data_IF_833278658442
#
_entry.id   IF_833278658442
#
_cell.length_a   1.000
_cell.length_b   1.000
_cell.length_c   1.000
_cell.angle_alpha   90.00
_cell.angle_beta   90.00
_cell.angle_gamma   90.00
#
_symmetry.space_group_name_H-M   'P 1'
#
loop_
_entity.id
_entity.type
_entity.pdbx_description
1 polymer ?
#
# COMPACT_ATOMS: atom_id res chain seq x y z
N UNK A 1 5.78 -24.32 14.49
CA UNK A 1 6.16 -22.88 14.67
C UNK A 1 5.31 -22.03 13.68
N UNK A 2 5.09 -20.87 13.86
CA UNK A 2 4.75 -19.86 12.77
C UNK A 2 6.18 -19.81 11.87
N UNK A 3 5.63 -20.09 10.76
CA UNK A 3 7.14 -20.45 9.48
C UNK A 3 5.93 -19.87 8.45
N UNK A 4 5.59 -18.76 8.55
CA UNK A 4 4.47 -18.76 6.85
C UNK A 4 5.56 -18.18 5.60
N UNK A 5 5.21 -19.16 4.47
CA UNK A 5 5.76 -18.88 3.10
C UNK A 5 5.17 -18.09 2.60
N UNK A 6 5.86 -17.37 1.40
CA UNK A 6 5.26 -16.15 0.33
C UNK A 6 4.48 -16.68 -0.15
N UNK A 7 3.57 -15.66 -0.89
CA UNK A 7 2.17 -16.32 -1.65
C UNK A 7 0.68 -16.97 -0.62
N UNK A 8 1.09 -16.82 0.71
CA UNK A 8 0.20 -18.15 1.30
C UNK A 8 0.14 -19.19 1.27
N UNK A 9 -1.13 -19.56 1.98
CA UNK A 9 -0.66 -21.21 2.84
C UNK A 9 -2.51 -21.88 2.70
N UNK A 10 -2.16 -23.32 2.86
CA UNK A 10 -3.40 -23.68 3.43
C UNK A 10 -3.49 -23.85 4.72
N UNK A 11 -4.79 -23.55 5.30
CA UNK A 11 -4.95 -23.54 6.64
C UNK A 11 -6.10 -23.85 6.89
N UNK A 12 -6.36 -25.15 8.10
CA UNK A 12 -8.15 -25.69 8.13
C UNK A 12 -8.09 -24.82 9.45
N UNK A 13 -9.45 -24.51 9.33
CA UNK A 13 -10.35 -23.72 10.66
C UNK A 13 -11.29 -24.28 10.92
N UNK A 14 -11.06 -24.44 12.25
CA UNK A 14 -12.63 -25.63 13.46
C UNK A 14 -13.06 -24.29 14.08
N UNK A 15 -14.33 -24.36 13.85
CA UNK A 15 -15.18 -23.20 14.56
C UNK A 15 -16.27 -24.05 15.24
N UNK A 16 -16.28 -23.67 16.40
CA UNK A 16 -17.40 -24.13 17.50
C UNK A 16 -17.61 -22.92 18.69
N UNK A 17 -19.19 -23.37 18.61
CA UNK A 17 -20.13 -22.08 19.25
C UNK A 17 -20.87 -22.96 20.59
N UNK A 18 -20.28 -22.51 21.61
CA UNK A 18 -21.32 -22.76 22.83
C UNK A 18 -22.54 -21.98 23.40
N UNK A 19 -23.31 -22.71 24.06
CA UNK A 19 -24.35 -22.24 24.74
C UNK A 19 -24.31 -21.22 25.69
N UNK A 20 -25.42 -20.50 26.27
CA UNK A 20 -24.87 -20.41 27.76
C UNK A 20 -24.76 -20.84 29.07
N UNK A 21 -24.75 -22.16 28.73
CA UNK A 21 -24.59 -23.93 29.50
C UNK A 21 -23.44 -24.24 29.04
N UNK A 22 -22.64 -23.75 28.24
CA UNK A 22 -21.52 -24.00 27.74
C UNK A 22 -21.25 -24.92 26.42
N UNK A 23 -22.37 -26.01 26.55
CA UNK A 23 -22.99 -26.76 25.62
C UNK A 23 -22.70 -26.66 24.21
N UNK A 24 -21.61 -27.25 23.18
CA UNK A 24 -21.41 -27.14 21.85
C UNK A 24 -22.89 -27.27 21.22
N UNK A 25 -23.72 -26.19 20.32
CA UNK A 25 -24.32 -25.85 19.31
C UNK A 25 -24.08 -25.77 18.42
N UNK A 26 -22.48 -25.61 17.59
CA UNK A 26 -22.39 -25.67 16.37
C UNK A 26 -20.86 -26.08 16.52
N UNK A 27 -20.31 -27.11 15.63
CA UNK A 27 -19.02 -27.31 15.31
C UNK A 27 -18.59 -28.02 13.60
N UNK A 28 -18.09 -27.44 13.07
CA UNK A 28 -17.48 -27.22 11.83
C UNK A 28 -15.89 -27.20 11.55
N UNK A 29 -15.59 -28.11 11.09
CA UNK A 29 -14.29 -27.89 9.97
C UNK A 29 -14.19 -27.76 8.49
N UNK A 30 -13.62 -26.39 8.14
CA UNK A 30 -13.11 -26.27 7.04
C UNK A 30 -11.83 -26.04 7.00
N UNK A 31 -11.12 -27.76 6.20
CA UNK A 31 -10.27 -27.75 5.72
C UNK A 31 -9.39 -27.23 4.69
N UNK A 32 -7.76 -26.95 4.26
CA UNK A 32 -7.56 -26.90 3.17
C UNK A 32 -7.94 -25.06 2.40
N UNK A 33 -8.22 -24.49 3.52
CA UNK A 33 -8.84 -23.19 3.24
C UNK A 33 -7.38 -22.11 2.65
N UNK A 34 -7.33 -21.67 1.00
CA UNK A 34 -6.65 -20.93 0.97
C UNK A 34 -6.08 -19.53 1.49
N UNK A 35 -5.39 -19.35 2.23
CA UNK A 35 -4.89 -18.05 2.39
C UNK A 35 -4.35 -17.15 1.43
N UNK A 36 -4.36 -16.01 1.50
CA UNK A 36 -3.46 -15.27 0.35
C UNK A 36 -2.92 -13.92 1.62
N UNK A 37 -1.74 -13.82 1.49
CA UNK A 37 -0.75 -12.48 2.17
C UNK A 37 -1.36 -11.46 1.52
N UNK A 38 -1.58 -9.82 2.25
CA UNK A 38 -1.70 -9.15 1.76
C UNK A 38 -0.72 -8.42 1.38
N UNK A 39 -0.98 -8.02 -0.19
CA UNK A 39 0.28 -7.02 -0.96
C UNK A 39 1.41 -7.99 -1.76
N UNK A 40 1.71 -9.49 -1.21
CA UNK A 40 2.40 -10.37 -2.04
C UNK A 40 2.39 -10.70 -3.44
N UNK A 41 0.94 -10.84 -3.47
CA UNK A 41 0.42 -11.53 -5.02
C UNK A 41 0.34 -10.00 -5.81
N UNK A 42 0.33 -9.17 -5.42
CA UNK A 42 0.12 -7.94 -6.18
C UNK A 42 1.98 -7.75 -6.66
N UNK A 43 2.33 -7.78 -5.54
CA UNK A 43 4.02 -6.98 -5.46
C UNK A 43 4.98 -8.23 -6.61
N UNK A 44 4.26 -9.67 -5.81
CA UNK A 44 5.20 -10.29 -6.33
C UNK A 44 5.21 -11.38 -8.28
N UNK A 45 6.04 -12.03 -8.56
CA UNK A 45 6.34 -12.78 -10.11
C UNK A 45 4.88 -13.58 -10.02
N UNK A 46 4.50 -14.33 -9.25
CA UNK A 46 3.58 -15.13 -9.71
C UNK A 46 2.29 -14.82 -10.82
N UNK A 47 1.52 -15.75 -11.27
CA UNK A 47 0.13 -15.59 -12.08
C UNK A 47 -0.97 -16.13 -10.49
N UNK A 48 -1.94 -15.15 -10.59
CA UNK A 48 -2.90 -15.79 -10.06
C UNK A 48 -4.25 -15.43 -10.74
N UNK A 49 -5.04 -16.56 -10.57
CA UNK A 49 -6.24 -16.26 -12.12
C UNK A 49 -6.16 -15.73 -13.01
N UNK A 50 -5.00 -15.77 -13.96
CA UNK A 50 -4.68 -15.37 -15.04
C UNK A 50 -3.86 -14.62 -14.99
N UNK A 51 -3.84 -13.90 -14.20
CA UNK A 51 -2.89 -12.49 -13.59
C UNK A 51 -1.92 -12.27 -13.35
N UNK A 52 -0.47 -11.97 -13.55
CA UNK A 52 0.41 -11.68 -12.95
C UNK A 52 0.73 -10.45 -11.88
N UNK A 53 1.45 -10.74 -10.66
CA UNK A 53 1.61 -9.46 -9.98
C UNK A 53 2.26 -8.52 -10.79
N UNK A 54 3.60 -7.46 -9.97
CA UNK A 54 4.00 -6.51 -10.88
C UNK A 54 5.07 -7.30 -11.40
N UNK A 55 5.73 -7.61 -10.75
CA UNK A 55 7.36 -7.79 -11.06
C UNK A 55 7.24 -9.29 -11.77
N UNK A 56 5.86 -10.20 -12.53
CA UNK A 56 6.01 -10.92 -13.26
C UNK A 56 5.82 -9.95 -14.70
N UNK A 57 5.62 -8.78 -14.80
CA UNK A 57 5.60 -7.90 -16.30
C UNK A 57 7.21 -7.18 -16.01
N UNK A 58 7.71 -6.79 -15.25
CA UNK A 58 8.85 -6.36 -14.93
C UNK A 58 10.09 -7.24 -15.90
N UNK A 59 10.87 -6.21 -16.48
CA UNK A 59 12.16 -6.84 -17.50
C UNK A 59 13.29 -7.61 -16.51
N UNK A 60 13.84 -8.77 -17.16
CA UNK A 60 14.50 -9.72 -16.29
C UNK A 60 15.68 -9.48 -15.82
N UNK A 61 16.43 -8.22 -16.44
CA UNK A 61 17.66 -7.02 -15.85
C UNK A 61 17.49 -6.39 -14.44
N UNK A 62 15.94 -6.07 -14.13
CA UNK A 62 15.88 -6.34 -12.96
C UNK A 62 16.02 -6.75 -11.96
N UNK A 63 17.05 -6.04 -11.14
CA UNK A 63 17.28 -6.64 -9.60
C UNK A 63 15.79 -7.25 -8.62
N UNK A 64 15.58 -8.12 -8.29
CA UNK A 64 14.22 -7.89 -7.63
C UNK A 64 14.79 -8.21 -5.80
N UNK A 65 14.49 -6.96 -4.78
CA UNK A 65 14.41 -6.99 -3.95
C UNK A 65 13.25 -7.16 -3.20
N UNK A 66 12.50 -8.22 -2.05
CA UNK A 66 11.89 -8.20 -1.94
C UNK A 66 11.00 -8.07 0.05
N UNK A 67 11.00 -7.16 -0.06
CA UNK A 67 10.32 -6.76 1.73
C UNK A 67 8.88 -7.22 2.02
N UNK A 68 8.97 -8.76 2.15
CA UNK A 68 7.78 -9.10 2.54
C UNK A 68 7.89 -9.50 4.12
N UNK A 69 6.42 -9.19 4.57
CA UNK A 69 6.65 -10.04 5.96
C UNK A 69 6.43 -11.54 6.38
N UNK A 70 5.95 -12.25 5.08
CA UNK A 70 6.54 -13.80 5.58
C UNK A 70 7.61 -14.11 4.76
N UNK A 71 8.46 -13.62 4.22
CA UNK A 71 9.74 -13.79 3.77
C UNK A 71 10.71 -13.32 4.94
N UNK A 72 10.37 -13.01 6.08
CA UNK A 72 11.14 -11.97 7.60
C UNK A 72 12.13 -11.03 6.95
N UNK A 73 11.85 -10.35 5.62
CA UNK A 73 12.41 -9.46 5.34
C UNK A 73 11.63 -7.95 5.92
N UNK A 74 10.73 -8.36 6.16
CA UNK A 74 9.75 -6.77 6.91
C UNK A 74 9.17 -7.07 7.91
N UNK A 75 9.69 -6.23 8.97
CA UNK A 75 9.77 -6.47 10.44
C UNK A 75 9.41 -4.92 10.80
N UNK A 76 9.85 -4.22 10.62
CA UNK A 76 9.64 -2.68 11.02
C UNK A 76 10.16 -1.77 9.90
N UNK A 77 9.93 -0.51 10.47
CA UNK A 77 10.48 1.02 9.61
C UNK A 77 11.71 0.89 9.13
N UNK A 78 12.81 0.33 9.90
CA UNK A 78 13.99 0.41 9.52
C UNK A 78 14.35 -0.56 8.45
N UNK A 79 13.82 -1.75 8.26
CA UNK A 79 14.23 -2.59 7.34
C UNK A 79 14.00 -1.89 5.76
N UNK A 80 12.68 -1.30 5.92
CA UNK A 80 12.48 -0.40 4.63
C UNK A 80 13.25 1.07 4.63
N UNK A 81 13.64 1.55 5.05
CA UNK A 81 14.28 3.07 5.17
C UNK A 81 15.79 2.00 4.64
N UNK A 82 16.31 0.79 4.94
CA UNK A 82 17.90 0.56 4.60
C UNK A 82 17.67 0.28 3.58
N UNK A 83 16.79 -0.34 2.73
CA UNK A 83 16.63 -0.82 1.58
C UNK A 83 16.07 -0.10 0.10
N UNK A 84 15.64 0.84 0.93
CA UNK A 84 15.42 2.11 0.44
C UNK A 84 16.94 3.56 -0.15
N UNK A 85 17.55 3.03 1.11
CA UNK A 85 18.62 3.88 1.48
C UNK A 85 19.75 3.02 0.09
N UNK A 86 19.67 1.91 -0.07
CA UNK A 86 20.60 1.10 -1.13
C UNK A 86 20.59 1.60 -1.92
N UNK A 87 19.09 2.19 -2.60
CA UNK A 87 18.40 2.59 -4.21
C UNK A 87 17.77 1.75 -4.68
N UNK A 88 17.04 2.32 -5.36
CA UNK A 88 16.13 1.47 -6.20
C UNK A 88 15.39 2.17 -7.98
N UNK A 89 15.16 1.61 -8.58
CA UNK A 89 14.68 2.37 -9.98
C UNK A 89 13.11 2.23 -9.69
N UNK A 90 12.03 1.48 -8.97
CA UNK A 90 11.10 1.48 -8.44
C UNK A 90 11.00 1.08 -7.44
N UNK A 91 10.24 1.70 -6.67
CA UNK A 91 9.30 1.26 -5.08
C UNK A 91 7.85 1.34 -5.17
N UNK A 92 7.93 -0.27 -5.01
CA UNK A 92 6.25 -0.51 -4.86
C UNK A 92 5.55 -1.43 -3.86
N UNK A 93 4.87 -0.89 -2.59
CA UNK A 93 4.37 -0.36 -1.39
C UNK A 93 3.16 -1.37 -2.06
N UNK A 94 2.05 -2.20 -1.35
CA UNK A 94 1.01 -2.53 -1.59
C UNK A 94 0.74 -3.32 -0.08
N UNK A 95 -0.51 -2.50 0.26
CA UNK A 95 -0.94 -2.60 1.72
C UNK A 95 -1.84 -1.58 2.46
N UNK A 96 -1.51 -1.47 3.83
CA UNK A 96 -2.44 0.32 3.91
C UNK A 96 -1.87 1.13 4.14
N UNK A 97 -2.81 2.42 3.95
CA UNK A 97 -2.17 3.62 4.11
C UNK A 97 -3.09 4.75 4.80
N UNK A 98 -2.25 5.50 5.12
CA UNK A 98 -3.13 7.24 5.69
C UNK A 98 -2.35 8.50 5.24
N UNK A 99 -2.48 9.46 5.35
CA UNK A 99 -1.65 10.28 5.11
C UNK A 99 -0.65 10.34 5.65
N UNK A 100 -0.37 9.85 6.87
CA UNK A 100 0.89 10.18 7.59
C UNK A 100 1.85 8.93 7.60
N UNK A 101 1.24 7.62 7.06
CA UNK A 101 1.80 6.16 7.34
C UNK A 101 1.54 5.17 6.40
N UNK A 102 2.55 4.34 5.99
CA UNK A 102 2.39 3.01 5.22
C UNK A 102 2.28 1.92 6.39
N UNK A 103 1.97 0.79 6.31
CA UNK A 103 2.08 -0.62 6.88
C UNK A 103 1.58 -1.18 6.18
N UNK A 104 1.64 -2.67 6.42
CA UNK A 104 1.15 -3.98 5.96
C UNK A 104 0.82 -4.95 7.56
N UNK A 105 0.11 -5.83 7.22
CA UNK A 105 -0.18 -7.10 7.85
C UNK A 105 1.02 -8.16 7.97
N UNK A 106 1.05 -8.91 9.36
CA UNK A 106 1.86 -10.35 9.36
C UNK A 106 1.13 -11.23 8.78
N UNK A 107 1.40 -12.44 8.14
CA UNK A 107 0.83 -13.51 7.20
C UNK A 107 -0.16 -13.95 8.55
N UNK A 108 -1.45 -13.99 8.26
CA UNK A 108 -3.14 -14.75 8.97
C UNK A 108 -3.24 -13.70 10.38
N UNK A 109 -2.34 -12.55 10.16
CA UNK A 109 -2.75 -11.83 11.48
C UNK A 109 -3.11 -12.33 12.58
N UNK A 110 -2.03 -12.77 13.13
CA UNK A 110 -1.92 -13.67 14.00
C UNK A 110 -2.57 -12.54 15.83
N UNK A 111 -3.39 -12.69 16.42
CA UNK A 111 -3.79 -12.16 17.63
C UNK A 111 -4.50 -10.97 16.82
N UNK A 112 -5.28 -11.14 16.05
CA UNK A 112 -5.82 -9.29 15.68
C UNK A 112 -4.94 -8.51 15.14
N UNK A 113 -5.80 -7.71 14.19
CA UNK A 113 -5.37 -6.70 13.30
C UNK A 113 -4.57 -5.69 14.27
N UNK A 114 -5.01 -5.51 15.64
CA UNK A 114 -4.10 -4.26 15.79
C UNK A 114 -2.60 -5.07 16.76
N UNK A 115 -2.45 -6.34 16.78
CA UNK A 115 -1.03 -6.91 17.22
C UNK A 115 -0.17 -7.62 16.02
N UNK A 116 -1.04 -7.43 14.74
CA UNK A 116 -0.71 -7.89 13.62
C UNK A 116 -0.38 -6.92 12.03
N UNK A 117 -0.28 -5.85 13.32
CA UNK A 117 0.27 -4.23 11.90
C UNK A 117 1.53 -4.37 11.83
N UNK A 118 2.46 -3.85 10.65
CA UNK A 118 4.30 -3.13 11.22
C UNK A 118 4.00 -2.41 10.11
N UNK A 119 4.14 -0.95 10.66
CA UNK A 119 4.71 0.04 9.95
C UNK A 119 6.42 0.09 8.99
N UNK A 120 5.45 0.29 8.16
CA UNK A 120 6.88 0.52 6.76
C UNK A 120 7.34 1.86 6.55
N UNK A 121 6.43 3.05 6.32
CA UNK A 121 6.67 4.50 6.63
C UNK A 121 6.44 5.22 7.39
N UNK A 122 6.70 6.39 7.86
CA UNK A 122 6.08 7.59 8.63
C UNK A 122 6.43 8.67 8.34
N UNK A 123 5.45 9.45 7.96
CA UNK A 123 6.07 10.99 8.27
C UNK A 123 6.07 11.77 9.12
N UNK A 124 5.16 11.77 10.01
CA UNK A 124 5.66 12.35 11.39
C UNK A 124 5.33 11.17 12.73
N UNK A 125 5.69 11.41 13.70
CA UNK A 125 5.12 10.69 15.17
C UNK A 125 4.66 12.14 15.84
N UNK A 126 4.74 12.64 15.61
CA UNK A 126 3.59 14.26 16.14
C UNK A 126 2.51 13.02 16.49
N UNK A 127 1.63 13.73 17.84
CA UNK A 127 0.59 12.90 18.63
C UNK A 127 -0.22 13.84 19.16
N UNK A 128 -1.55 14.06 18.80
CA UNK A 128 -2.34 15.39 19.41
C UNK A 128 -2.81 14.77 21.23
N UNK A 129 -2.46 13.54 21.57
CA UNK A 129 -1.94 13.21 23.14
C UNK A 129 -0.98 13.02 23.24
N UNK A 130 -1.25 12.67 24.32
CA UNK A 130 0.43 12.28 25.54
C UNK A 130 1.10 11.17 24.85
N UNK A 131 2.64 10.53 25.15
CA UNK A 131 3.69 11.47 25.16
C UNK A 131 3.10 12.19 23.29
N UNK A 132 2.94 13.65 23.21
CA UNK A 132 3.12 14.47 22.26
C UNK A 132 3.79 14.27 20.84
N UNK A 133 4.86 14.18 21.18
CA UNK A 133 6.15 13.68 20.41
C UNK A 133 6.53 12.26 20.92
N UNK A 134 7.28 11.56 19.72
CA UNK A 134 8.02 10.50 19.64
C UNK A 134 9.22 10.94 19.18
N UNK A 135 10.28 10.04 19.17
CA UNK A 135 11.45 10.55 18.34
C UNK A 135 12.00 9.07 17.64
N UNK A 136 12.18 9.23 16.53
CA UNK A 136 12.62 10.73 15.85
C UNK A 136 11.23 11.50 14.96
N UNK A 137 11.40 12.76 15.43
CA UNK A 137 9.80 13.01 15.23
C UNK A 137 9.14 13.21 13.52
N UNK A 138 10.17 13.17 12.68
CA UNK A 138 10.02 12.58 10.94
C UNK A 138 10.42 11.34 11.05
N UNK A 139 10.20 10.25 10.87
CA UNK A 139 10.69 8.82 10.61
C UNK A 139 11.45 9.03 9.34
N UNK A 140 10.94 8.97 8.75
CA UNK A 140 11.17 9.44 6.94
C UNK A 140 12.26 10.20 6.86
N UNK A 141 12.73 11.19 7.29
CA UNK A 141 13.61 11.91 7.35
C UNK A 141 14.91 10.71 7.71
N UNK A 142 15.10 9.60 7.91
CA UNK A 142 15.94 8.70 8.11
C UNK A 142 16.19 8.46 6.37
N UNK A 143 15.49 8.81 5.43
CA UNK A 143 15.90 8.61 4.14
C UNK A 143 17.18 9.39 3.38
N UNK A 144 17.85 8.55 2.88
CA UNK A 144 19.16 9.01 2.65
C UNK A 144 19.94 8.49 1.20
N UNK A 145 19.38 7.91 0.15
CA UNK A 145 19.22 7.71 -0.87
C UNK A 145 19.94 8.68 -2.06
N UNK A 146 20.60 9.45 -1.88
CA UNK A 146 21.10 11.08 -2.54
C UNK A 146 19.94 10.50 -4.31
N UNK A 147 20.71 10.61 -4.90
CA UNK A 147 20.30 10.80 -6.05
C UNK A 147 19.95 9.25 -7.38
N UNK A 148 19.64 8.69 -5.78
CA UNK A 148 19.30 7.07 -6.36
C UNK A 148 17.75 7.06 -6.39
N UNK A 149 16.58 7.58 -6.88
CA UNK A 149 15.27 8.13 -6.70
C UNK A 149 14.82 7.35 -7.72
N UNK A 150 13.65 6.40 -6.88
CA UNK A 150 12.83 5.38 -7.48
C UNK A 150 11.91 6.25 -8.01
N UNK A 151 11.24 5.93 -9.22
CA UNK A 151 9.65 5.90 -9.40
C UNK A 151 8.93 5.29 -8.03
N UNK A 152 7.91 5.89 -7.09
CA UNK A 152 7.62 5.16 -6.24
C UNK A 152 5.85 5.10 -6.39
N UNK A 153 5.15 3.34 -6.61
CA UNK A 153 3.94 3.07 -6.43
C UNK A 153 3.52 2.43 -5.39
N UNK A 154 2.72 3.24 -4.70
CA UNK A 154 2.39 3.24 -3.34
C UNK A 154 0.20 3.18 -3.00
N UNK A 155 0.26 2.17 -2.63
CA UNK A 155 -0.61 1.28 -2.82
C UNK A 155 -1.45 1.79 -1.20
N UNK A 156 -2.98 1.28 -1.31
CA UNK A 156 -3.19 1.79 0.18
C UNK A 156 -4.12 3.41 0.24
N UNK A 157 -4.78 3.29 1.35
CA UNK A 157 -5.64 4.59 1.08
C UNK A 157 -4.78 5.97 1.57
N UNK A 158 -5.38 6.75 0.98
CA UNK A 158 -5.14 8.50 1.42
C UNK A 158 -3.60 8.54 1.20
N UNK A 159 -2.39 7.88 0.87
CA UNK A 159 -1.39 8.35 0.81
C UNK A 159 -0.77 9.20 0.18
N UNK A 160 -1.28 9.65 -1.16
CA UNK A 160 -1.36 10.92 -1.65
C UNK A 160 -2.92 11.53 -1.60
N UNK A 161 -3.15 12.29 -0.59
CA UNK A 161 -4.11 13.05 0.27
C UNK A 161 -3.61 14.76 0.37
N UNK A 162 -3.10 14.94 -1.23
CA UNK A 162 -1.93 16.15 -1.09
C UNK A 162 -3.07 17.58 -0.79
N UNK A 163 -3.78 17.18 -0.44
CA UNK A 163 -4.49 18.77 0.93
C UNK A 163 -4.38 18.67 2.00
N UNK A 164 -3.99 17.58 2.79
CA UNK A 164 -3.64 17.46 4.34
C UNK A 164 -2.56 18.45 4.66
N UNK A 165 -2.90 19.22 6.08
CA UNK A 165 -1.60 20.20 6.14
C UNK A 165 -2.63 19.95 7.88
N UNK A 166 -1.00 20.52 8.77
CA UNK A 166 -1.64 20.23 10.34
C UNK A 166 -2.67 20.73 10.71
N UNK A 167 -2.55 21.97 10.82
CA UNK A 167 -4.28 22.75 11.04
C UNK A 167 -5.31 21.84 10.82
N UNK A 168 -6.27 21.26 10.04
CA UNK A 168 -7.15 20.87 9.29
C UNK A 168 -7.11 18.91 9.67
N UNK A 169 -5.96 18.41 10.20
CA UNK A 169 -5.47 17.36 10.60
C UNK A 169 -5.77 17.30 12.05
N UNK A 170 -5.28 18.38 12.84
CA UNK A 170 -5.64 18.02 14.06
C UNK A 170 -7.06 18.50 14.65
N UNK A 171 -7.60 19.46 13.30
CA UNK A 171 -9.13 19.82 13.69
C UNK A 171 -9.95 18.23 13.57
N UNK A 172 -9.15 17.85 12.95
CA UNK A 172 -10.18 16.12 12.59
C UNK A 172 -9.83 15.40 13.47
N UNK A 173 -9.57 15.52 14.87
CA UNK A 173 -9.35 15.49 15.90
C UNK A 173 -10.82 15.25 16.51
N UNK A 174 -11.41 16.49 16.35
CA UNK A 174 -13.07 16.96 16.69
C UNK A 174 -14.04 15.60 15.84
N UNK A 175 -13.85 14.97 15.09
CA UNK A 175 -14.64 14.64 14.57
C UNK A 175 -15.01 12.91 15.57
N UNK A 176 -14.19 12.57 15.93
CA UNK A 176 -14.04 11.80 17.29
C UNK A 176 -15.29 11.81 18.60
N UNK A 177 -15.20 13.25 18.51
CA UNK A 177 -16.30 13.83 19.77
C UNK A 177 -17.32 14.31 19.61
N UNK A 178 -17.81 14.19 18.20
CA UNK A 178 -19.12 14.24 17.63
C UNK A 178 -19.43 15.49 16.68
N UNK A 179 -18.19 15.91 16.01
CA UNK A 179 -18.47 17.30 15.39
C UNK A 179 -18.39 16.76 14.13
N UNK A 180 -18.53 17.54 12.82
CA UNK A 180 -18.76 17.34 11.27
C UNK A 180 -17.21 17.13 11.38
N UNK A 181 -16.78 15.71 10.78
CA UNK A 181 -15.85 15.31 10.12
C UNK A 181 -15.32 16.33 8.46
N UNK A 182 -13.84 16.83 8.60
CA UNK A 182 -13.43 17.74 7.93
C UNK A 182 -12.43 16.30 6.56
N UNK A 183 -12.53 15.20 6.72
CA UNK A 183 -12.59 14.29 5.62
C UNK A 183 -10.34 14.35 5.91
N UNK A 184 -10.22 14.94 6.53
CA UNK A 184 -8.67 14.39 6.67
C UNK A 184 -7.87 13.44 6.91
N UNK A 185 -8.97 12.24 7.41
CA UNK A 185 -8.44 10.47 7.13
C UNK A 185 -7.43 10.77 8.35
N UNK A 186 -6.67 11.80 8.86
CA UNK A 186 -5.49 11.37 9.65
C UNK A 186 -6.10 11.21 11.34
N UNK A 187 -7.27 11.27 11.77
CA UNK A 187 -7.88 10.99 13.00
C UNK A 187 -6.68 12.04 14.63
N UNK A 188 -6.46 12.99 13.36
CA UNK A 188 -5.97 13.98 14.81
C UNK A 188 -4.54 14.17 14.61
N UNK A 189 -4.10 12.97 14.03
CA UNK A 189 -2.08 13.20 13.90
C UNK A 189 -2.15 14.17 12.91
N UNK A 190 -0.89 15.25 13.57
CA UNK A 190 -0.39 16.65 13.00
C UNK A 190 0.18 16.63 11.95
N UNK A 191 -0.10 16.14 10.58
CA UNK A 191 0.22 15.31 9.62
C UNK A 191 0.80 16.62 8.61
N UNK A 192 2.08 17.11 8.23
CA UNK A 192 2.00 18.40 7.33
C UNK A 192 1.72 18.26 6.22
N UNK A 193 2.32 17.31 5.57
CA UNK A 193 1.91 16.59 4.18
C UNK A 193 1.58 15.51 3.79
N UNK A 194 1.09 15.02 2.91
CA UNK A 194 0.87 12.90 2.95
C UNK A 194 2.36 12.75 2.28
N UNK A 195 2.30 11.02 2.72
CA UNK A 195 2.92 10.56 2.17
C UNK A 195 3.67 10.17 0.82
N UNK A 196 2.97 9.98 0.18
CA UNK A 196 3.42 10.31 -1.07
C UNK A 196 4.29 11.72 -2.05
N UNK A 197 3.97 12.85 -1.15
CA UNK A 197 4.37 14.14 -1.49
C UNK A 197 5.52 14.37 -0.87
N UNK A 198 5.91 14.01 0.79
CA UNK A 198 7.06 13.62 1.43
C UNK A 198 8.12 12.68 0.52
N UNK A 199 7.64 11.81 0.36
CA UNK A 199 8.87 11.02 -0.90
C UNK A 199 9.32 11.92 -2.11
N UNK A 200 8.13 12.22 -2.01
CA UNK A 200 9.03 13.18 -3.80
C UNK A 200 9.48 14.37 -3.22
N UNK A 201 9.16 15.53 -2.12
CA UNK A 201 9.49 16.73 -1.47
C UNK A 201 11.01 16.89 -1.07
N UNK A 202 11.54 15.80 -0.65
CA UNK A 202 12.53 15.40 0.08
C UNK A 202 13.77 15.87 -0.51
N UNK A 203 15.12 16.62 -0.17
CA UNK A 203 15.68 17.16 -0.71
C UNK A 203 17.43 16.18 -0.66
N UNK A 204 17.08 15.32 0.33
CA UNK A 204 18.89 14.45 0.44
C UNK A 204 17.91 12.81 0.14
N UNK A 205 16.90 12.49 -0.29
CA UNK A 205 16.50 11.26 -0.74
C UNK A 205 15.03 11.52 -0.88
N UNK A 206 14.55 10.48 -0.74
CA UNK A 206 13.09 10.66 -1.26
C UNK A 206 12.97 9.37 -2.74
N UNK A 207 11.93 9.72 -3.48
CA UNK A 207 11.66 9.26 -5.15
C UNK A 207 11.35 10.86 -5.81
N UNK A 208 11.98 10.34 -6.89
CA UNK A 208 11.68 11.39 -8.31
C UNK A 208 10.64 11.35 -8.47
N UNK A 209 9.32 10.51 -8.33
CA UNK A 209 7.56 10.40 -8.71
C UNK A 209 7.35 9.64 -7.59
N UNK A 210 5.94 10.14 -7.34
CA UNK A 210 5.37 9.02 -6.41
C UNK A 210 3.60 9.22 -7.06
N UNK A 211 3.07 7.90 -7.12
CA UNK A 211 1.98 7.36 -7.42
C UNK A 211 1.13 6.91 -6.68
N UNK A 212 -0.24 7.75 -6.27
CA UNK A 212 -0.84 6.61 -5.10
C UNK A 212 -2.34 7.42 -5.01
N UNK A 213 -3.08 6.95 -4.07
CA UNK A 213 -4.43 7.45 -3.76
C UNK A 213 -4.42 8.41 -3.25
N UNK A 214 -5.19 9.77 -3.61
CA UNK A 214 -5.77 10.54 -2.98
C UNK A 214 -7.31 10.49 -1.69
N UNK A 215 -7.81 9.26 -1.85
CA UNK A 215 -8.74 8.95 -0.62
C UNK A 215 -8.71 7.19 -0.33
N UNK A 216 -10.07 6.37 -0.36
CA UNK A 216 -9.89 5.70 -0.18
C UNK A 216 -9.38 4.14 -1.18
N UNK A 217 -8.31 3.59 -1.52
CA UNK A 217 -7.85 2.86 -2.25
C UNK A 217 -8.19 1.65 -1.98
N UNK A 218 -9.82 1.09 -2.89
CA UNK A 218 -10.11 -0.29 -2.36
C UNK A 218 -9.31 -1.39 -3.32
N UNK A 219 -8.86 -2.55 -2.10
CA UNK A 219 -8.35 -3.71 -2.10
C UNK A 219 -9.17 -5.07 -2.72
N UNK A 220 -8.68 -5.48 -3.41
CA UNK A 220 -9.80 -7.04 -3.68
C UNK A 220 -8.89 -8.09 -2.65
N UNK A 221 -9.60 -8.83 -1.76
CA UNK A 221 -9.20 -10.07 -0.97
C UNK A 221 -9.47 -11.38 -1.66
N UNK A 222 -8.24 -11.40 -0.76
CA UNK A 222 -8.31 -12.97 -1.63
C UNK A 222 -7.38 -13.98 -3.06
N UNK A 223 -8.23 -14.32 -3.52
CA UNK A 223 -8.22 -14.79 -5.35
C UNK A 223 -7.90 -13.49 -5.92
N UNK A 224 -8.91 -12.82 -5.18
CA UNK A 224 -9.15 -12.00 -6.49
C UNK A 224 -8.39 -10.63 -6.75
N UNK A 225 -7.29 -10.68 -5.76
CA UNK A 225 -6.52 -9.24 -5.15
C UNK A 225 -5.63 -9.03 -6.59
N UNK A 226 -5.56 -9.91 -7.36
CA UNK A 226 -4.98 -9.17 -9.04
C UNK A 226 -6.13 -8.96 -9.74
N UNK A 227 -7.15 -9.69 -9.98
CA UNK A 227 -8.06 -9.86 -11.38
C UNK A 227 -9.50 -8.62 -10.64
N UNK A 228 -9.20 -8.45 -9.38
CA UNK A 228 -10.95 -8.20 -8.99
C UNK A 228 -10.93 -6.39 -9.15
N UNK A 229 -9.81 -5.77 -9.68
CA UNK A 229 -10.13 -4.41 -10.14
C UNK A 229 -9.29 -3.21 -8.69
N UNK A 230 -9.58 -2.69 -8.46
CA UNK A 230 -8.80 -1.56 -7.09
C UNK A 230 -7.60 -0.98 -7.25
N UNK A 231 -7.17 -1.04 -5.89
CA UNK A 231 -5.46 -0.26 -6.20
C UNK A 231 -4.72 -1.82 -6.75
N UNK A 232 -4.93 -3.22 -6.64
CA UNK A 232 -4.52 -4.30 -7.10
C UNK A 232 -4.14 -4.19 -8.24
N UNK A 233 -4.95 -3.77 -8.71
CA UNK A 233 -5.30 -4.20 -10.00
C UNK A 233 -4.70 -2.77 -11.03
N UNK A 234 -4.84 -1.54 -10.64
CA UNK A 234 -4.02 -0.10 -11.11
C UNK A 234 -2.61 -0.35 -10.61
N UNK A 235 -2.49 -0.88 -9.83
CA UNK A 235 -0.51 -0.31 -9.33
C UNK A 235 0.01 -1.89 -9.86
N UNK A 236 -0.40 -3.02 -9.90
CA UNK A 236 -0.09 -4.04 -11.32
C UNK A 236 0.73 -3.51 -12.83
N UNK A 237 -0.78 -2.87 -13.33
CA UNK A 237 -1.03 -2.31 -14.57
C UNK A 237 0.04 -1.16 -15.01
N UNK A 238 0.55 -0.10 -14.02
CA UNK A 238 1.38 0.81 -14.11
C UNK A 238 2.76 -0.67 -14.52
N UNK A 239 3.23 -1.33 -13.45
CA UNK A 239 4.48 -1.81 -14.66
C UNK A 239 4.25 -2.98 -15.55
N UNK A 240 2.91 -3.50 -15.93
CA UNK A 240 2.70 -3.69 -17.07
C UNK A 240 2.98 -2.73 -18.12
N UNK A 241 2.42 -1.87 -18.39
CA UNK A 241 2.62 -0.50 -18.97
C UNK A 241 3.68 -0.48 -19.17
N UNK A 242 4.89 -0.47 -18.20
CA UNK A 242 6.48 -0.30 -18.42
C UNK A 242 7.13 -1.12 -18.86
N UNK A 243 7.18 -2.46 -18.24
CA UNK A 243 7.90 -3.80 -18.75
C UNK A 243 7.62 -4.22 -19.47
N UNK A 244 6.09 -4.78 -20.07
CA UNK A 244 5.52 -5.41 -21.09
C UNK A 244 5.26 -4.21 -22.21
N UNK A 245 4.43 -3.48 -22.00
CA UNK A 245 4.06 -2.05 -22.89
C UNK A 245 5.18 -0.92 -23.58
N UNK A 246 6.32 -1.29 -22.86
CA UNK A 246 7.56 -0.59 -23.13
C UNK A 246 7.10 1.31 -23.25
N UNK A 247 6.37 1.46 -22.32
CA UNK A 247 5.61 2.91 -21.74
C UNK A 247 6.72 3.26 -20.82
N UNK A 248 8.10 3.89 -21.49
CA UNK A 248 9.21 4.59 -20.70
C UNK A 248 8.55 5.86 -20.31
N UNK A 249 8.24 7.03 -20.84
CA UNK A 249 7.59 8.17 -20.28
C UNK A 249 6.87 7.89 -18.76
N UNK A 250 6.92 8.40 -18.03
CA UNK A 250 6.24 8.22 -16.66
C UNK A 250 4.53 8.59 -16.85
N UNK A 251 4.47 9.91 -17.59
CA UNK A 251 3.06 10.20 -17.74
C UNK A 251 2.41 9.30 -18.75
N UNK A 252 2.98 8.69 -19.75
CA UNK A 252 2.34 7.83 -20.40
C UNK A 252 2.11 6.45 -19.91
N UNK A 253 2.92 5.43 -18.81
CA UNK A 253 2.88 4.32 -18.41
C UNK A 253 1.70 5.10 -17.31
N UNK A 254 1.75 6.05 -16.36
CA UNK A 254 0.28 6.11 -15.68
C UNK A 254 -0.76 6.23 -16.78
N UNK A 255 -0.94 7.11 -17.82
CA UNK A 255 -2.24 7.52 -18.35
C UNK A 255 -2.55 6.38 -19.25
N UNK A 256 -1.69 5.05 -19.48
CA UNK A 256 -1.99 3.63 -19.83
C UNK A 256 -2.81 2.91 -19.23
N UNK A 257 -2.04 2.87 -17.71
CA UNK A 257 -2.61 1.96 -17.27
C UNK A 257 -4.43 2.50 -16.80
N UNK A 258 -4.39 3.71 -15.99
CA UNK A 258 -5.57 4.59 -16.36
C UNK A 258 -6.72 4.07 -17.49
N UNK A 259 -6.38 4.29 -18.29
CA UNK A 259 -6.45 3.92 -19.58
C UNK A 259 -7.19 2.36 -19.80
N UNK A 260 -6.53 1.60 -19.69
CA UNK A 260 -6.62 -0.10 -19.43
C UNK A 260 -7.63 -0.43 -18.33
N UNK A 261 -7.37 0.42 -17.08
CA UNK A 261 -8.34 0.04 -16.05
C UNK A 261 -9.72 0.90 -16.72
N UNK A 262 -10.14 1.91 -17.00
CA UNK A 262 -11.34 2.37 -17.55
C UNK A 262 -11.69 0.82 -19.17
N UNK A 263 -11.00 0.75 -19.58
CA UNK A 263 -11.75 0.22 -20.81
C UNK A 263 -11.47 -1.29 -20.23
N UNK A 264 -11.41 -1.70 -18.93
CA UNK A 264 -11.31 -2.90 -18.18
C UNK A 264 -12.70 -3.57 -17.54
N UNK A 265 -13.27 -2.42 -17.05
CA UNK A 265 -14.37 -2.83 -16.03
C UNK A 265 -15.08 -1.94 -15.85
N UNK A 266 -16.90 -1.89 -15.92
CA UNK A 266 -17.68 -1.28 -15.98
C UNK A 266 -17.72 0.20 -15.41
N UNK A 267 -17.70 1.40 -16.11
CA UNK A 267 -17.56 2.42 -15.13
C UNK A 267 -18.53 3.06 -14.82
N UNK A 268 -20.23 2.48 -15.17
CA UNK A 268 -21.51 2.24 -14.61
C UNK A 268 -21.67 1.55 -13.41
N UNK A 269 -21.36 0.36 -12.82
CA UNK A 269 -21.38 0.49 -11.35
C UNK A 269 -20.32 0.79 -10.49
N UNK A 270 -21.30 1.85 -10.15
CA UNK A 270 -20.75 2.95 -8.75
C UNK A 270 -20.22 2.41 -7.45
N UNK A 271 -21.35 0.52 -7.31
CA UNK A 271 -20.78 0.19 -6.00
C UNK A 271 -19.37 -0.66 -6.14
N UNK A 272 -19.06 -1.24 -7.54
CA UNK A 272 -17.86 -1.64 -7.86
C UNK A 272 -16.61 -0.50 -7.31
N UNK A 273 -16.76 0.81 -7.25
CA UNK A 273 -16.01 1.75 -6.99
C UNK A 273 -14.74 1.82 -7.71
N UNK A 274 -15.19 1.46 -9.16
CA UNK A 274 -13.97 1.95 -10.30
C UNK A 274 -13.90 2.92 -10.43
N UNK A 275 -14.76 3.71 -10.62
CA UNK A 275 -14.82 5.38 -10.89
C UNK A 275 -14.13 5.96 -10.17
N UNK A 276 -14.04 5.87 -8.80
CA UNK A 276 -13.46 6.65 -7.95
C UNK A 276 -12.00 6.00 -7.87
N UNK A 277 -11.97 4.32 -7.94
CA UNK A 277 -10.05 4.53 -8.32
C UNK A 277 -9.22 5.13 -9.12
N UNK A 278 -9.95 5.10 -10.59
CA UNK A 278 -9.03 5.77 -11.57
C UNK A 278 -9.28 7.80 -11.52
N UNK A 279 -10.27 8.27 -10.64
CA UNK A 279 -10.37 9.33 -10.72
C UNK A 279 -9.30 10.05 -9.75
N UNK A 280 -9.17 9.47 -8.19
CA UNK A 280 -8.01 8.82 -6.79
C UNK A 280 -6.48 9.00 -7.17
N UNK A 281 -6.10 8.13 -8.44
CA UNK A 281 -5.10 7.41 -8.56
C UNK A 281 -3.65 8.77 -8.91
N UNK A 282 -3.38 9.26 -8.47
CA UNK A 282 -2.54 10.25 -8.79
C UNK A 282 -1.17 10.20 -9.13
N UNK A 283 -0.65 10.63 -9.96
CA UNK A 283 0.84 11.28 -10.44
C UNK A 283 1.07 12.19 -9.25
N UNK A 284 2.51 12.19 -8.77
CA UNK A 284 3.27 13.59 -7.91
C UNK A 284 4.24 13.49 -8.18
N UNK A 285 4.91 14.43 -9.39
CA UNK A 285 6.59 14.38 -10.39
C UNK A 285 6.39 15.07 -11.62
N UNK A 286 7.36 14.94 -12.52
CA UNK A 286 7.18 15.15 -13.67
C UNK A 286 6.61 14.34 -14.76
N UNK A 287 5.39 14.01 -15.19
CA UNK A 287 5.18 13.41 -15.93
C UNK A 287 5.83 13.08 -17.08
N UNK A 288 6.94 14.24 -17.78
CA UNK A 288 7.75 14.13 -19.15
C UNK A 288 8.77 13.56 -18.26
N UNK A 289 8.99 13.04 -17.18
CA UNK A 289 10.41 11.54 -16.81
C UNK A 289 10.38 10.61 -17.74
N UNK A 290 11.56 10.62 -18.68
CA UNK A 290 11.83 9.27 -19.02
C UNK A 290 12.58 8.09 -18.34
N UNK A 291 11.77 7.10 -17.50
CA UNK A 291 12.17 6.23 -16.28
C UNK A 291 13.04 5.33 -17.49
N UNK A 292 14.30 5.25 -16.75
CA UNK A 292 15.68 5.01 -16.70
C UNK A 292 16.80 6.00 -17.54
N UNK A 293 15.78 7.18 -17.34
CA UNK A 293 16.94 8.12 -17.94
C UNK A 293 17.03 8.76 -19.80
N UNK A 294 17.77 9.69 -19.80
CA UNK A 294 17.44 10.33 -21.20
C UNK A 294 18.82 9.27 -22.19
#
# INVERSE_FOLDING_TARGET
SYDPKPYGNLTSIHVWVKNDKGEVVFDAWRNNTEMYYEGEWTTGEKILNGRGGALYYMPEDFEREILWSSNGKFTDTYDVISALNEGCGFLFMSGHGSPNSWGDHLPGIPGNRQHASLTGLTVTNLRPWFPYISFPVFPIDGLKNGEKLPVAVVGGCHNSQFNVSIIPAVLNAFHLFGFPDNYMWTYGQPVPECLSWRLVSRANGGAIASIGNTGLGYGMPGRDCTTGGGDGWITIEFFRQYGEKSKHVLGQAHAGAVTEYISSFDMSDFEAGHVKTVQQWVLLGDPSLKIGGY
#
